data_IF_090705679533
#
_entry.id   IF_090705679533
#
_cell.length_a   1.000
_cell.length_b   1.000
_cell.length_c   1.000
_cell.angle_alpha   90.00
_cell.angle_beta   90.00
_cell.angle_gamma   90.00
#
_symmetry.space_group_name_H-M   'P 1'
#
loop_
_entity.id
_entity.type
_entity.pdbx_description
1 polymer ?
#
# COMPACT_ATOMS: atom_id res chain seq x y z
N UNK A 1 -2.19 -6.27 7.39
CA UNK A 1 -1.81 -6.25 6.19
C UNK A 1 -2.88 -5.63 4.81
N UNK A 2 -1.72 -4.73 4.45
CA UNK A 2 -1.90 -3.56 3.31
C UNK A 2 -1.96 -3.65 1.79
N UNK A 3 -2.01 -3.76 0.77
CA UNK A 3 -1.86 -4.26 -0.18
C UNK A 3 -0.45 -3.23 -0.69
N UNK A 4 0.69 -3.40 -1.28
CA UNK A 4 1.75 -2.44 -1.59
C UNK A 4 1.63 -2.13 -3.40
N UNK A 5 0.50 -2.11 -4.10
CA UNK A 5 0.04 -1.69 -5.37
C UNK A 5 1.52 -2.42 -5.95
N UNK A 6 1.95 -3.39 -6.07
CA UNK A 6 3.85 -3.46 -6.80
C UNK A 6 3.95 -3.17 -7.85
N UNK A 7 4.70 -2.37 -8.48
CA UNK A 7 5.41 -2.02 -10.37
C UNK A 7 4.56 -3.22 -11.02
N UNK A 8 5.41 -4.13 -10.64
CA UNK A 8 5.67 -5.84 -11.47
C UNK A 8 4.55 -6.58 -11.39
N UNK A 9 3.59 -6.06 -10.08
CA UNK A 9 2.64 -6.92 -9.70
C UNK A 9 2.33 -8.62 -9.63
N UNK A 10 3.00 -8.75 -9.32
CA UNK A 10 3.87 -10.63 -9.09
C UNK A 10 2.53 -11.52 -8.54
N UNK A 11 1.33 -10.72 -8.28
CA UNK A 11 0.01 -11.57 -8.09
C UNK A 11 -0.92 -11.46 -9.21
N UNK A 12 -0.54 -10.49 -10.30
CA UNK A 12 -1.15 -10.69 -11.41
C UNK A 12 -0.67 -11.58 -12.05
N UNK A 13 0.56 -11.71 -12.07
CA UNK A 13 1.08 -12.20 -12.99
C UNK A 13 0.84 -13.99 -12.81
N UNK A 14 1.40 -14.37 -11.35
CA UNK A 14 0.78 -15.56 -10.68
C UNK A 14 -0.48 -16.49 -11.65
N UNK A 15 -1.70 -15.52 -11.78
CA UNK A 15 -2.79 -16.42 -11.62
C UNK A 15 -2.72 -17.13 -13.20
N UNK A 16 -3.30 -17.96 -13.22
CA UNK A 16 -3.17 -19.07 -14.35
C UNK A 16 -4.81 -18.59 -15.43
N UNK A 17 -5.60 -18.13 -14.52
CA UNK A 17 -6.93 -17.71 -15.18
C UNK A 17 -7.33 -16.02 -15.14
N UNK A 18 -6.05 -15.11 -15.24
CA UNK A 18 -6.55 -14.12 -15.53
C UNK A 18 -7.59 -13.22 -14.66
N UNK A 19 -7.28 -13.85 -13.52
CA UNK A 19 -8.61 -13.25 -12.81
C UNK A 19 -8.17 -11.91 -11.83
N UNK A 20 -6.90 -11.59 -12.07
CA UNK A 20 -6.47 -10.54 -11.71
C UNK A 20 -5.67 -9.28 -12.20
N UNK A 21 -6.00 -8.12 -11.82
CA UNK A 21 -6.13 -7.27 -13.15
C UNK A 21 -5.34 -5.97 -12.23
N UNK A 22 -4.60 -5.10 -12.32
CA UNK A 22 -4.00 -4.35 -12.01
C UNK A 22 -4.84 -2.45 -12.96
N UNK A 23 -5.41 -2.39 -12.09
CA UNK A 23 -6.58 -0.76 -12.46
C UNK A 23 -5.35 0.08 -12.32
N UNK A 24 -5.80 1.04 -13.06
CA UNK A 24 -5.32 2.61 -13.85
C UNK A 24 -4.52 3.57 -12.54
N UNK A 25 -5.69 2.97 -11.17
CA UNK A 25 -4.96 3.54 -10.08
C UNK A 25 -3.88 2.66 -8.89
N UNK A 26 -3.64 1.77 -9.90
CA UNK A 26 -2.68 0.57 -9.00
C UNK A 26 -3.16 -0.43 -8.16
N UNK A 27 -4.29 -0.39 -8.24
CA UNK A 27 -5.49 -0.94 -7.54
C UNK A 27 -5.45 -2.14 -8.02
N UNK A 28 -5.61 -3.69 -7.45
CA UNK A 28 -5.74 -4.71 -8.11
C UNK A 28 -7.19 -5.22 -7.87
N UNK A 29 -7.62 -5.95 -9.06
CA UNK A 29 -8.92 -6.10 -9.14
C UNK A 29 -8.79 -7.82 -9.34
N UNK A 30 -10.00 -8.19 -8.54
CA UNK A 30 -9.98 -9.82 -8.63
C UNK A 30 -11.62 -9.82 -9.56
N UNK A 31 -11.54 -10.79 -10.40
CA UNK A 31 -12.82 -11.00 -10.98
C UNK A 31 -13.02 -12.32 -10.88
N UNK A 32 -13.99 -12.35 -9.87
CA UNK A 32 -14.72 -13.59 -8.98
C UNK A 32 -15.14 -14.33 -10.06
N UNK A 33 -15.94 -14.14 -10.83
CA UNK A 33 -16.13 -15.01 -11.79
C UNK A 33 -15.23 -15.97 -13.08
N UNK A 34 -13.77 -15.54 -12.87
CA UNK A 34 -12.58 -16.12 -13.79
C UNK A 34 -11.57 -16.86 -12.41
N UNK A 35 -12.18 -16.57 -11.40
CA UNK A 35 -11.42 -17.05 -9.97
C UNK A 35 -11.84 -18.75 -9.47
N UNK A 36 -10.55 -19.30 -9.79
CA UNK A 36 -11.01 -21.04 -9.54
C UNK A 36 -10.63 -21.28 -8.26
N UNK A 37 -10.39 -20.20 -7.29
CA UNK A 37 -9.19 -20.44 -5.97
C UNK A 37 -8.12 -21.07 -5.60
N UNK A 38 -7.27 -21.02 -6.99
CA UNK A 38 -5.73 -21.54 -6.72
C UNK A 38 -4.72 -21.36 -5.93
N UNK A 39 -5.20 -20.02 -5.48
CA UNK A 39 -4.15 -19.52 -4.44
C UNK A 39 -2.52 -19.30 -4.72
N UNK A 40 -2.60 -19.12 -6.31
CA UNK A 40 -1.23 -18.95 -6.86
C UNK A 40 -0.65 -17.09 -6.71
N UNK A 41 -1.72 -16.45 -6.61
CA UNK A 41 -1.86 -14.90 -6.56
C UNK A 41 -1.69 -14.88 -4.38
N UNK A 42 -1.84 -15.60 -3.38
CA UNK A 42 -1.82 -15.40 -2.48
C UNK A 42 0.09 -16.06 -2.06
N UNK A 43 0.09 -17.14 -2.56
CA UNK A 43 1.71 -17.23 -2.54
C UNK A 43 2.83 -16.46 -3.12
N UNK A 44 2.47 -15.64 -4.71
CA UNK A 44 2.98 -14.89 -5.30
C UNK A 44 3.24 -13.16 -3.98
N UNK A 45 2.90 -13.33 -3.59
CA UNK A 45 2.20 -11.69 -2.85
C UNK A 45 3.92 -12.11 -1.91
N UNK A 46 4.74 -10.68 -1.71
CA UNK A 46 5.91 -10.96 -0.86
C UNK A 46 5.55 -10.77 0.42
N UNK A 47 4.53 -9.58 0.19
CA UNK A 47 3.40 -9.29 1.49
C UNK A 47 2.51 -10.39 2.15
N UNK A 48 2.22 -11.08 1.62
CA UNK A 48 0.89 -11.98 2.35
C UNK A 48 -0.38 -11.02 2.12
N UNK A 49 -0.49 -10.34 1.49
CA UNK A 49 -2.01 -9.01 1.55
C UNK A 49 -2.92 -9.82 0.58
N UNK A 50 -2.60 -10.90 -0.19
CA UNK A 50 -3.92 -11.93 -0.78
C UNK A 50 -4.36 -12.61 0.28
N UNK A 51 -5.55 -12.27 0.80
CA UNK A 51 -6.77 -13.09 1.33
C UNK A 51 -7.37 -14.58 0.63
N UNK A 52 -7.35 -15.69 0.71
CA UNK A 52 -7.15 -17.15 -0.11
C UNK A 52 -8.43 -17.26 -0.35
N UNK A 53 -9.56 -16.64 0.12
CA UNK A 53 -10.75 -16.82 0.22
C UNK A 53 -11.72 -15.76 -0.77
N UNK A 54 -12.41 -16.79 -1.34
CA UNK A 54 -13.13 -15.84 -2.93
C UNK A 54 -13.88 -14.71 -2.80
N UNK A 55 -13.74 -14.24 -1.86
CA UNK A 55 -14.95 -13.23 -1.12
C UNK A 55 -14.13 -11.90 -1.98
N UNK A 56 -14.99 -10.76 -1.82
CA UNK A 56 -14.45 -9.66 -2.69
C UNK A 56 -13.30 -9.03 -2.00
N UNK A 57 -12.07 -9.34 -2.64
CA UNK A 57 -10.94 -8.79 -2.95
C UNK A 57 -11.01 -7.21 -3.06
N UNK A 58 -11.85 -6.43 -1.67
CA UNK A 58 -11.56 -4.98 -2.55
C UNK A 58 -10.15 -4.50 -1.50
N UNK A 59 -8.93 -4.17 -2.30
CA UNK A 59 -8.47 -4.01 -1.81
C UNK A 59 -8.15 -2.08 -1.83
N UNK A 60 -9.14 -2.03 -0.59
CA UNK A 60 -9.04 -0.37 -0.31
C UNK A 60 -7.39 0.00 -0.05
N UNK A 61 -6.88 1.17 -1.08
CA UNK A 61 -6.19 2.41 -1.32
C UNK A 61 -6.50 3.33 0.01
N UNK A 62 -5.22 3.78 0.63
CA UNK A 62 -5.19 4.94 1.24
C UNK A 62 -5.58 6.12 0.30
N UNK A 63 -6.73 6.82 0.43
CA UNK A 63 -6.78 7.92 -0.25
C UNK A 63 -6.80 9.12 0.12
N UNK A 64 -6.12 9.57 0.92
CA UNK A 64 -5.45 9.97 1.97
C UNK A 64 -5.94 11.13 2.78
N UNK A 65 -6.84 10.71 2.88
CA UNK A 65 -8.39 11.02 3.37
C UNK A 65 -8.82 12.86 2.74
N UNK A 66 -8.33 12.76 1.71
CA UNK A 66 -8.10 13.82 0.41
C UNK A 66 -9.58 14.19 0.46
N UNK A 67 -10.94 13.39 0.62
CA UNK A 67 -12.08 14.10 0.70
C UNK A 67 -12.56 14.62 1.51
N UNK A 68 -11.98 14.15 2.86
CA UNK A 68 -12.53 14.73 4.42
C UNK A 68 -11.67 16.15 4.73
N UNK A 69 -10.61 16.23 3.63
CA UNK A 69 -10.02 17.39 3.67
C UNK A 69 -10.14 18.61 3.04
N UNK A 70 -10.85 18.22 1.97
CA UNK A 70 -11.82 18.96 0.82
C UNK A 70 -13.13 19.67 1.42
N UNK A 71 -13.71 18.39 2.41
CA UNK A 71 -14.77 19.24 3.14
C UNK A 71 -14.36 20.15 4.40
N UNK A 72 -13.26 19.36 5.34
CA UNK A 72 -12.81 20.03 6.38
C UNK A 72 -11.46 20.31 6.18
N UNK A 73 -11.14 21.42 6.34
CA UNK A 73 -9.67 22.08 6.34
C UNK A 73 -8.58 20.94 7.76
N UNK A 74 -9.16 21.26 8.64
CA UNK A 74 -8.54 21.31 9.78
C UNK A 74 -8.90 19.30 10.17
N UNK A 75 -9.38 18.72 9.95
CA UNK A 75 -9.75 17.08 9.62
C UNK A 75 -8.44 16.85 10.00
N UNK A 76 -8.28 16.09 11.37
CA UNK A 76 -7.25 15.17 11.18
C UNK A 76 -7.60 13.95 10.81
N UNK A 77 -6.57 12.65 10.17
CA UNK A 77 -7.05 11.51 9.43
C UNK A 77 -7.13 10.80 10.94
N UNK A 78 -7.82 9.63 10.65
CA UNK A 78 -7.76 9.15 11.95
C UNK A 78 -6.34 7.90 11.74
N UNK A 79 -5.84 7.57 11.22
CA UNK A 79 -4.15 6.90 11.12
C UNK A 79 -3.20 7.72 12.46
N UNK A 80 -3.26 9.31 11.86
CA UNK A 80 -2.91 10.32 12.92
C UNK A 80 -3.15 10.09 14.38
N UNK A 81 -4.77 10.81 14.19
CA UNK A 81 -5.06 10.66 15.41
C UNK A 81 -5.22 9.18 16.36
N UNK A 82 -4.95 7.77 16.04
CA UNK A 82 -5.03 6.97 17.05
C UNK A 82 -3.50 6.38 16.79
N UNK A 83 -2.74 6.57 16.24
CA UNK A 83 -1.20 6.61 16.40
C UNK A 83 -0.38 6.59 17.82
N UNK A 84 -0.38 5.39 18.22
CA UNK A 84 1.04 5.53 19.45
C UNK A 84 2.01 6.61 19.20
N UNK A 85 2.66 6.91 19.89
CA UNK A 85 4.09 7.70 20.06
C UNK A 85 4.69 8.32 18.64
N UNK A 86 3.52 9.24 18.35
CA UNK A 86 4.13 10.42 16.97
C UNK A 86 4.31 9.26 15.96
N UNK A 87 4.25 8.33 15.60
CA UNK A 87 4.40 7.13 14.56
C UNK A 87 3.79 7.59 13.03
N UNK A 88 2.66 8.26 12.94
CA UNK A 88 1.74 8.94 11.77
C UNK A 88 1.93 10.79 12.35
N UNK A 89 2.37 11.37 11.73
CA UNK A 89 1.95 12.93 11.56
C UNK A 89 2.10 13.67 9.99
N UNK A 90 0.47 14.50 10.44
CA UNK A 90 0.52 14.96 9.10
C UNK A 90 1.30 16.28 9.41
N UNK A 91 1.95 16.76 8.88
CA UNK A 91 3.10 18.12 8.22
C UNK A 91 3.66 18.07 7.32
N UNK A 92 3.88 19.55 6.81
CA UNK A 92 4.22 19.91 5.47
C UNK A 92 6.10 19.13 5.43
N UNK A 93 6.61 18.44 4.44
CA UNK A 93 7.75 18.29 4.76
C UNK A 93 8.34 18.06 3.35
N UNK A 94 9.79 18.08 3.27
CA UNK A 94 10.23 17.92 1.66
C UNK A 94 11.41 16.74 2.40
N UNK A 95 11.86 16.30 1.15
CA UNK A 95 12.53 15.03 0.98
C UNK A 95 14.04 15.10 1.64
N UNK A 96 14.05 14.89 2.93
CA UNK A 96 15.44 14.83 3.51
C UNK A 96 16.19 13.19 3.48
N UNK A 97 16.89 13.31 2.31
CA UNK A 97 17.66 11.96 2.71
C UNK A 97 18.47 12.03 3.95
N UNK A 98 19.19 13.32 4.02
CA UNK A 98 19.96 13.02 5.58
C UNK A 98 19.60 12.36 6.79
N UNK A 99 18.18 13.02 6.83
CA UNK A 99 17.49 12.59 7.82
C UNK A 99 16.27 11.47 7.92
N UNK A 100 16.81 10.38 6.22
CA UNK A 100 16.38 9.13 6.53
C UNK A 100 14.84 9.38 6.21
N UNK A 101 14.00 10.63 5.48
CA UNK A 101 12.87 10.81 4.74
C UNK A 101 12.99 10.55 3.55
N UNK A 102 11.93 10.03 2.93
CA UNK A 102 11.54 9.86 1.56
C UNK A 102 10.18 9.32 0.99
N UNK A 103 9.83 10.10 0.14
CA UNK A 103 8.53 9.45 -0.74
C UNK A 103 8.42 8.56 -0.86
N UNK A 104 7.22 7.97 -0.69
CA UNK A 104 6.05 7.00 -1.13
C UNK A 104 4.75 7.37 -1.74
N UNK A 105 4.94 7.59 -2.96
CA UNK A 105 3.59 8.44 -3.58
C UNK A 105 3.82 9.41 -3.90
N UNK A 106 2.55 10.67 -3.67
CA UNK A 106 2.55 12.10 -3.81
C UNK A 106 2.48 12.18 -2.48
N UNK A 107 1.68 11.67 -1.35
CA UNK A 107 0.90 12.33 -0.20
C UNK A 107 1.72 11.33 1.06
N UNK A 108 2.99 10.20 0.85
CA UNK A 108 3.13 10.13 2.39
C UNK A 108 4.71 10.12 2.24
N UNK A 109 5.17 10.47 3.31
CA UNK A 109 7.09 10.57 3.47
C UNK A 109 6.97 9.31 4.73
N UNK A 110 8.23 8.97 4.25
CA UNK A 110 8.80 7.66 5.79
C UNK A 110 9.64 8.36 6.06
N UNK A 111 10.06 8.07 7.47
CA UNK A 111 11.07 7.82 7.87
C UNK A 111 11.49 6.63 8.41
N UNK A 112 12.44 6.17 7.62
CA UNK A 112 13.32 4.91 7.54
C UNK A 112 14.60 4.83 7.17
N UNK A 113 15.96 4.28 8.58
CA UNK A 113 17.32 4.85 8.25
C UNK A 113 17.29 3.48 6.59
N UNK A 114 18.11 3.65 6.20
CA UNK A 114 18.20 2.91 4.48
C UNK A 114 18.64 2.07 4.77
N UNK A 115 18.04 0.85 4.26
CA UNK A 115 18.16 -0.49 4.28
C UNK A 115 19.91 -0.84 4.57
N UNK A 116 20.90 0.02 3.57
CA UNK A 116 22.40 -0.26 3.49
C UNK A 116 22.77 -0.06 4.71
N UNK A 117 22.19 0.59 5.73
CA UNK A 117 22.87 1.41 6.68
C UNK A 117 22.47 -0.02 7.83
N UNK A 118 21.06 -0.45 7.89
CA UNK A 118 20.47 -1.26 8.61
C UNK A 118 21.61 -3.01 8.67
N UNK A 119 21.96 -3.33 7.11
CA UNK A 119 22.94 -4.53 6.44
C UNK A 119 24.24 -4.40 7.26
N UNK A 120 24.48 -2.77 7.76
CA UNK A 120 26.17 -2.83 7.33
C UNK A 120 27.01 -2.74 6.83
N UNK A 121 26.26 -2.69 5.09
CA UNK A 121 26.80 -2.51 3.88
C UNK A 121 26.62 -1.05 3.70
N UNK A 122 28.23 -0.45 3.97
CA UNK A 122 28.39 0.97 3.45
C UNK A 122 29.92 0.91 3.19
#
# INVERSE_FOLDING_TARGET
SYCRQCQDAFCVAACPKEALERGANGVIIRHNMRCVGCKSCALACPFGTIFPEVMNYVSAKCDYCLNQLEDDPDYQPLCVRTAPAEAFQMIDIEEQPGQHIFFVGEHIAVKSPSWLQKEGKR
#
